data_IF_945127581064
#
_entry.id   IF_945127581064
#
_cell.length_a   1.000
_cell.length_b   1.000
_cell.length_c   1.000
_cell.angle_alpha   90.00
_cell.angle_beta   90.00
_cell.angle_gamma   90.00
#
_symmetry.space_group_name_H-M   'P 1'
#
loop_
_entity.id
_entity.type
_entity.pdbx_description
1 polymer ?
#
# COMPACT_ATOMS: atom_id res chain seq x y z
N UNK A 1 -6.16 8.33 -0.64
CA UNK A 1 -5.11 9.10 0.20
C UNK A 1 -5.80 9.42 1.52
N UNK A 2 -6.57 10.40 1.48
CA UNK A 2 -6.96 10.91 2.45
C UNK A 2 -7.56 10.02 3.61
N UNK A 3 -8.77 8.89 3.28
CA UNK A 3 -8.83 7.71 4.38
C UNK A 3 -7.70 7.06 4.85
N UNK A 4 -6.89 6.47 3.77
CA UNK A 4 -5.52 5.77 4.02
C UNK A 4 -4.84 6.60 5.63
N UNK A 5 -4.59 7.58 5.53
CA UNK A 5 -3.95 8.62 6.31
C UNK A 5 -4.66 8.69 7.61
N UNK A 6 -5.88 8.98 7.30
CA UNK A 6 -6.68 9.08 8.46
C UNK A 6 -6.87 7.54 9.09
N UNK A 7 -6.73 6.67 8.15
CA UNK A 7 -6.88 5.08 9.53
C UNK A 7 -5.52 4.99 10.04
N UNK A 8 -4.59 5.73 9.33
CA UNK A 8 -2.93 5.27 9.72
C UNK A 8 -2.44 6.76 11.37
N UNK A 9 -3.29 7.15 10.94
CA UNK A 9 -3.48 8.86 12.14
C UNK A 9 -4.05 7.76 13.11
N UNK A 10 -5.38 6.91 13.33
CA UNK A 10 -6.21 6.54 14.04
C UNK A 10 -6.05 5.38 14.74
N UNK A 11 -4.34 5.01 14.28
CA UNK A 11 -3.83 3.68 14.72
C UNK A 11 -4.31 2.35 14.15
N UNK A 12 -5.51 2.40 13.07
CA UNK A 12 -5.65 1.21 12.26
C UNK A 12 -4.21 0.71 11.24
N UNK A 13 -4.29 -0.72 11.09
CA UNK A 13 -3.32 -1.05 10.05
C UNK A 13 -4.70 -1.24 8.38
N UNK A 14 -3.12 -1.06 7.47
CA UNK A 14 -4.26 -0.39 6.14
C UNK A 14 -3.92 -1.88 5.33
N UNK A 15 -4.32 -2.20 4.50
CA UNK A 15 -4.23 -3.45 3.81
C UNK A 15 -4.85 -2.73 2.59
N UNK A 16 -3.48 -2.58 1.55
CA UNK A 16 -3.68 -2.01 0.21
C UNK A 16 -3.60 -3.26 -0.67
N UNK A 17 -4.42 -3.24 -1.31
CA UNK A 17 -4.64 -4.33 -2.54
C UNK A 17 -4.68 -3.70 -4.17
N UNK A 18 -4.08 -4.02 -4.90
CA UNK A 18 -4.19 -3.41 -6.16
C UNK A 18 -4.54 -5.18 -6.71
N UNK A 19 -5.83 -5.08 -7.41
CA UNK A 19 -6.23 -6.34 -8.33
C UNK A 19 -5.77 -6.33 -9.79
N UNK A 20 -4.99 -6.90 -10.67
CA UNK A 20 -4.87 -6.74 -12.27
C UNK A 20 -5.88 -7.52 -12.68
N UNK A 21 -6.71 -6.97 -13.72
CA UNK A 21 -7.85 -7.85 -14.96
C UNK A 21 -6.76 -7.87 -15.92
N UNK A 22 -7.09 -9.37 -16.37
CA UNK A 22 -6.60 -9.49 -17.72
C UNK A 22 -5.05 -8.95 -18.23
N UNK A 23 -4.67 -8.71 -18.95
CA UNK A 23 -3.65 -7.70 -19.76
C UNK A 23 -2.45 -7.00 -18.53
N UNK A 24 -3.10 -6.63 -17.65
CA UNK A 24 -2.58 -6.04 -16.73
C UNK A 24 -1.62 -6.28 -15.99
N UNK A 25 -1.55 -7.83 -15.69
CA UNK A 25 -0.39 -9.18 -15.64
C UNK A 25 0.51 -8.31 -15.73
N UNK A 26 0.91 -7.74 -17.24
CA UNK A 26 2.47 -7.26 -17.98
C UNK A 26 2.73 -6.03 -16.89
N UNK A 27 1.96 -5.41 -16.43
CA UNK A 27 1.87 -4.14 -16.02
C UNK A 27 2.28 -4.27 -14.55
N UNK A 28 3.41 -4.95 -13.58
CA UNK A 28 3.53 -4.87 -12.37
C UNK A 28 4.52 -4.04 -12.27
N UNK A 29 4.78 -3.51 -13.34
CA UNK A 29 5.83 -1.75 -12.88
C UNK A 29 5.12 -0.70 -12.77
N UNK A 30 3.82 -0.88 -13.34
CA UNK A 30 3.09 0.31 -13.45
C UNK A 30 2.54 0.05 -11.67
N UNK A 31 2.13 -0.80 -10.92
CA UNK A 31 1.83 -0.86 -9.97
C UNK A 31 2.59 -1.19 -8.65
N UNK A 32 3.91 -1.22 -9.05
CA UNK A 32 5.13 -1.32 -8.12
C UNK A 32 5.63 0.43 -7.96
N UNK A 33 5.31 1.13 -9.10
CA UNK A 33 5.74 2.69 -9.31
C UNK A 33 5.01 3.22 -8.13
N UNK A 34 3.20 2.97 -8.56
CA UNK A 34 2.26 4.07 -7.58
C UNK A 34 2.44 3.11 -6.19
N UNK A 35 3.01 1.85 -5.70
CA UNK A 35 2.92 1.73 -4.04
C UNK A 35 4.07 2.22 -3.67
N UNK A 36 5.40 2.48 -4.56
CA UNK A 36 6.33 3.32 -4.01
C UNK A 36 6.04 4.33 -3.59
N UNK A 37 5.64 5.24 -4.92
CA UNK A 37 4.25 6.80 -4.88
C UNK A 37 3.84 6.49 -2.95
N UNK A 38 2.89 6.10 -3.20
CA UNK A 38 1.82 5.38 -1.96
C UNK A 38 2.89 5.39 -0.42
N UNK A 39 3.96 4.75 -0.55
CA UNK A 39 5.06 4.47 0.31
C UNK A 39 5.56 5.85 0.42
N UNK A 40 5.98 6.79 -0.51
CA UNK A 40 6.71 7.67 0.09
C UNK A 40 5.77 8.86 0.93
N UNK A 41 4.45 9.19 0.02
CA UNK A 41 3.16 9.68 0.72
C UNK A 41 2.53 9.29 1.92
N UNK A 42 2.83 8.42 2.44
CA UNK A 42 2.47 8.01 3.56
C UNK A 42 3.85 7.61 4.93
N UNK A 43 5.15 7.74 4.03
CA UNK A 43 5.88 7.54 5.60
C UNK A 43 6.40 8.54 6.65
N UNK A 44 5.67 9.91 6.57
CA UNK A 44 5.27 10.62 7.70
C UNK A 44 4.53 10.18 8.85
N UNK A 45 3.18 9.24 8.24
CA UNK A 45 1.99 9.25 9.01
C UNK A 45 2.01 7.22 9.57
N UNK A 46 2.84 6.58 8.32
CA UNK A 46 2.94 5.17 8.65
C UNK A 46 4.19 4.34 8.14
N UNK A 47 4.20 2.89 8.79
CA UNK A 47 5.45 2.10 8.41
C UNK A 47 5.20 0.65 7.46
N UNK A 48 6.02 0.67 6.57
CA UNK A 48 5.86 -0.58 5.52
C UNK A 48 6.07 -1.71 6.29
N UNK A 49 5.19 -2.40 6.60
CA UNK A 49 5.41 -4.05 7.68
C UNK A 49 5.48 -4.80 6.62
N UNK A 50 4.57 -4.84 5.32
CA UNK A 50 5.01 -5.79 4.65
C UNK A 50 4.83 -5.32 3.16
N UNK A 51 6.22 -5.33 3.01
CA UNK A 51 6.30 -5.01 0.88
C UNK A 51 5.62 -5.54 -0.15
N UNK A 52 5.04 -4.76 -1.17
CA UNK A 52 4.40 -5.20 -1.59
C UNK A 52 4.67 -6.83 -2.74
N UNK A 53 4.17 -7.59 -2.40
CA UNK A 53 4.08 -8.92 -3.10
C UNK A 53 2.61 -9.59 -3.70
N UNK A 54 3.14 -9.97 -4.66
CA UNK A 54 2.14 -10.47 -6.11
C UNK A 54 1.64 -11.69 -5.10
N UNK A 55 0.16 -11.92 -4.79
CA UNK A 55 -0.86 -12.90 -4.29
C UNK A 55 -1.33 -13.13 -5.41
N UNK A 56 -1.13 -14.40 -6.79
CA UNK A 56 -1.45 -14.48 -7.78
C UNK A 56 -2.35 -13.56 -8.77
N UNK A 57 -3.38 -12.51 -8.60
CA UNK A 57 -3.75 -11.63 -9.74
C UNK A 57 -3.94 -10.13 -9.24
N UNK A 58 -3.49 -10.24 -7.78
CA UNK A 58 -3.63 -9.48 -6.63
C UNK A 58 -1.96 -8.86 -6.10
N UNK A 59 -1.80 -7.77 -5.70
CA UNK A 59 -0.63 -7.21 -5.34
C UNK A 59 -1.08 -6.29 -3.61
N UNK A 60 -0.40 -6.85 -3.05
CA UNK A 60 -1.04 -6.83 -1.63
C UNK A 60 0.26 -6.11 -1.20
N UNK A 61 0.23 -4.99 -0.27
CA UNK A 61 0.99 -4.14 0.89
C UNK A 61 0.19 -3.84 2.28
N UNK A 62 0.62 -3.99 3.09
CA UNK A 62 0.41 -3.83 4.07
C UNK A 62 1.16 -2.61 4.52
N UNK A 63 0.59 -1.27 5.47
CA UNK A 63 0.89 -0.51 6.11
C UNK A 63 0.89 -0.43 7.66
N UNK A 64 1.35 -0.22 8.53
CA UNK A 64 1.15 -0.30 9.77
C UNK A 64 1.32 1.48 10.11
N UNK A 65 0.52 1.85 10.99
CA UNK A 65 0.66 3.46 11.75
C UNK A 65 2.01 3.46 12.36
N UNK A 66 2.32 5.05 12.27
CA UNK A 66 3.36 5.53 13.00
C UNK A 66 3.13 5.36 14.10
N UNK A 67 2.89 4.29 14.92
CA UNK A 67 2.64 4.63 16.39
C UNK A 67 2.59 6.26 16.82
N UNK A 68 1.49 6.84 17.43
CA UNK A 68 0.92 7.76 18.29
C UNK A 68 1.53 7.84 19.17
N UNK A 69 2.59 8.79 19.95
CA UNK A 69 3.04 9.16 20.64
C UNK A 69 2.02 9.93 21.28
#
# INVERSE_FOLDING_TARGET
LRNLIRFLEDGDKTKITLRFRGREMAHQEIGAKMLDRLKVDLEPYGQVEQFPKMEGRQMVMVLAPAKKK
#
